data_IF_068247731378
#
_entry.id   IF_068247731378
#
_cell.length_a   1.000
_cell.length_b   1.000
_cell.length_c   1.000
_cell.angle_alpha   90.00
_cell.angle_beta   90.00
_cell.angle_gamma   90.00
#
_symmetry.space_group_name_H-M   'P 1'
#
loop_
_entity.id
_entity.type
_entity.pdbx_description
1 polymer ?
#
# COMPACT_ATOMS: atom_id res chain seq x y z
N UNK A 1 2.28 -5.42 -16.04
CA UNK A 1 1.89 -5.96 -15.00
C UNK A 1 1.28 -5.22 -13.80
N UNK A 2 0.11 -5.45 -12.98
CA UNK A 2 -0.60 -4.19 -12.53
C UNK A 2 -0.44 -4.19 -10.76
N UNK A 3 -0.25 -3.30 -9.97
CA UNK A 3 -0.01 -3.20 -8.71
C UNK A 3 -0.65 -2.13 -8.13
N UNK A 4 -0.99 -1.61 -6.93
CA UNK A 4 -2.20 -1.02 -6.13
C UNK A 4 -1.50 0.49 -5.55
N UNK A 5 -1.05 0.96 -5.17
CA UNK A 5 -1.15 2.14 -4.19
C UNK A 5 -2.23 2.45 -3.10
N UNK A 6 -1.76 2.49 -2.20
CA UNK A 6 -2.86 2.34 -1.04
C UNK A 6 -2.62 3.97 -0.03
N UNK A 7 -3.51 4.44 -0.08
CA UNK A 7 -3.49 5.83 0.80
C UNK A 7 -4.01 5.60 2.15
N UNK A 8 -3.30 5.72 3.12
CA UNK A 8 -3.53 5.60 4.39
C UNK A 8 -3.09 6.71 5.42
N UNK A 9 -4.25 7.18 5.93
CA UNK A 9 -4.40 8.31 6.29
C UNK A 9 -4.66 7.93 8.20
N UNK A 10 -4.32 8.50 9.18
CA UNK A 10 -3.95 8.23 10.36
C UNK A 10 -5.34 9.21 10.74
N UNK A 11 -5.78 8.78 11.98
CA UNK A 11 -6.78 9.22 13.09
C UNK A 11 -6.78 11.24 13.12
N UNK A 12 -5.76 11.66 12.90
CA UNK A 12 -5.56 13.02 13.58
C UNK A 12 -5.81 14.04 12.27
N UNK A 13 -5.03 13.22 10.74
CA UNK A 13 -5.23 13.60 9.74
C UNK A 13 -6.35 13.90 9.35
N UNK A 14 -7.19 12.70 9.44
CA UNK A 14 -8.75 12.28 8.93
C UNK A 14 -9.57 13.15 9.52
N UNK A 15 -9.43 13.05 10.51
CA UNK A 15 -10.21 14.51 11.78
C UNK A 15 -10.51 16.03 11.07
N UNK A 16 -8.50 16.49 10.53
CA UNK A 16 -9.14 17.76 10.16
C UNK A 16 -9.19 17.80 8.88
N UNK A 17 -9.46 16.99 8.08
CA UNK A 17 -10.12 16.79 6.93
C UNK A 17 -8.63 16.59 5.79
N UNK A 18 -7.52 16.59 6.19
CA UNK A 18 -6.57 15.86 5.53
C UNK A 18 -6.40 14.24 4.54
N UNK A 19 -7.03 13.80 3.52
CA UNK A 19 -7.38 13.21 3.37
C UNK A 19 -7.08 12.53 2.14
N UNK A 20 -6.02 13.24 1.28
CA UNK A 20 -6.29 13.06 -0.35
C UNK A 20 -4.49 13.15 -0.18
N UNK A 21 -3.89 11.68 -1.13
CA UNK A 21 -2.96 11.78 -1.66
C UNK A 21 -1.83 12.79 -1.85
N UNK A 22 -1.20 13.01 -1.27
CA UNK A 22 -0.05 14.41 -1.04
C UNK A 22 0.63 14.47 -2.14
N UNK A 23 0.94 13.32 -3.38
CA UNK A 23 1.64 13.20 -4.51
C UNK A 23 0.55 13.20 -5.50
N UNK A 24 1.06 13.92 -6.18
CA UNK A 24 0.33 13.56 -8.15
C UNK A 24 0.50 12.56 -8.92
N UNK A 25 -0.19 11.84 -9.47
CA UNK A 25 0.31 10.76 -10.13
C UNK A 25 1.35 10.21 -11.02
N UNK A 26 1.88 11.51 -11.66
CA UNK A 26 3.05 11.67 -12.67
C UNK A 26 4.39 11.90 -11.42
N UNK A 27 4.45 12.00 -9.51
CA UNK A 27 5.19 11.40 -9.00
C UNK A 27 5.59 10.52 -8.48
N UNK A 28 4.09 9.76 -7.74
CA UNK A 28 3.93 8.39 -7.51
C UNK A 28 4.24 7.79 -8.25
N UNK A 29 3.92 7.66 -9.88
CA UNK A 29 4.73 7.31 -11.40
C UNK A 29 6.25 7.30 -11.33
N UNK A 30 7.12 7.97 -10.82
CA UNK A 30 8.47 8.59 -10.67
C UNK A 30 9.00 7.97 -9.57
N UNK A 31 8.32 7.32 -8.96
CA UNK A 31 8.57 6.75 -7.59
C UNK A 31 9.18 5.16 -7.51
N UNK A 32 8.24 4.61 -8.38
CA UNK A 32 7.85 3.11 -8.57
C UNK A 32 8.64 2.73 -9.80
N UNK A 33 9.85 2.18 -9.52
CA UNK A 33 10.68 1.98 -10.74
C UNK A 33 10.04 0.89 -11.96
N UNK A 34 10.09 1.65 -13.28
CA UNK A 34 9.65 0.76 -14.33
C UNK A 34 8.61 1.42 -14.53
N UNK A 35 7.75 2.30 -14.07
CA UNK A 35 5.88 2.12 -13.88
C UNK A 35 5.86 3.43 -15.05
N UNK A 36 5.11 2.28 -16.02
CA UNK A 36 4.27 3.37 -17.37
C UNK A 36 3.65 4.51 -17.01
N UNK A 37 2.60 4.25 -16.15
CA UNK A 37 1.61 5.30 -15.50
C UNK A 37 0.86 4.66 -14.15
N UNK A 38 0.28 5.64 -13.65
CA UNK A 38 -0.61 5.85 -12.25
C UNK A 38 -1.75 6.16 -12.70
N UNK A 39 -3.07 5.59 -12.19
CA UNK A 39 -4.62 6.21 -12.35
C UNK A 39 -4.93 5.75 -10.91
N UNK A 40 -6.17 7.01 -10.75
CA UNK A 40 -6.69 7.13 -8.92
C UNK A 40 -8.44 5.85 -10.02
N UNK A 41 -8.51 5.18 -8.53
CA UNK A 41 -9.83 4.47 -8.69
C UNK A 41 -11.22 5.41 -8.56
N UNK A 42 -11.21 6.36 -9.16
CA UNK A 42 -12.13 7.12 -8.98
C UNK A 42 -13.67 6.60 -8.44
N UNK A 43 -13.91 5.16 -8.93
CA UNK A 43 -15.57 4.27 -8.59
C UNK A 43 -15.40 3.78 -7.78
N UNK A 44 -16.61 3.52 -6.97
CA UNK A 44 -16.55 2.85 -5.30
C UNK A 44 -16.10 1.49 -5.86
N UNK A 45 -16.53 1.15 -6.69
CA UNK A 45 -16.64 -0.53 -7.12
C UNK A 45 -14.85 -0.71 -7.04
N UNK A 46 -13.79 -0.12 -8.03
CA UNK A 46 -12.34 0.05 -8.03
C UNK A 46 -12.10 -0.17 -6.61
N UNK A 47 -12.34 0.75 -6.08
CA UNK A 47 -11.90 1.10 -4.55
C UNK A 47 -11.80 -0.41 -3.99
N UNK A 48 -13.25 -0.47 -4.13
CA UNK A 48 -13.98 -1.96 -2.95
C UNK A 48 -12.79 -3.44 -3.22
N UNK A 49 -12.76 -2.97 -4.92
CA UNK A 49 -11.75 -4.18 -5.68
C UNK A 49 -10.65 -4.24 -4.90
N UNK A 50 -9.75 -2.79 -5.39
CA UNK A 50 -8.80 -2.65 -4.55
C UNK A 50 -8.23 -3.19 -2.81
N UNK A 51 -9.36 -2.68 -1.94
CA UNK A 51 -9.06 -3.39 -0.70
C UNK A 51 -9.44 -4.80 -0.78
N UNK A 52 -10.46 -5.30 -1.48
CA UNK A 52 -10.28 -6.90 -1.52
C UNK A 52 -9.37 -7.84 -1.90
N UNK A 53 -8.66 -7.01 -2.85
CA UNK A 53 -7.18 -6.99 -3.18
C UNK A 53 -5.81 -7.67 -2.10
N UNK A 54 -6.22 -6.23 -1.38
CA UNK A 54 -5.89 -5.95 -0.21
C UNK A 54 -5.70 -7.14 0.58
N UNK A 55 -6.70 -7.35 1.63
CA UNK A 55 -7.06 -8.68 1.91
C UNK A 55 -6.94 -9.71 2.00
N UNK A 56 -7.16 -10.09 0.73
CA UNK A 56 -6.72 -11.51 0.31
C UNK A 56 -4.72 -11.70 0.08
N UNK A 57 -4.61 -10.28 -0.46
CA UNK A 57 -3.00 -10.40 -1.16
C UNK A 57 -1.95 -10.86 0.80
N UNK A 58 -2.69 -9.92 1.82
CA UNK A 58 -1.94 -10.36 2.97
C UNK A 58 -2.76 -10.79 4.16
N UNK A 59 -3.71 -11.81 3.68
CA UNK A 59 -4.64 -12.67 4.87
C UNK A 59 -5.14 -11.39 5.78
N UNK A 60 -6.08 -10.32 5.44
CA UNK A 60 -6.24 -9.73 6.39
C UNK A 60 -7.47 -10.40 6.66
N UNK A 61 -8.61 -9.98 7.87
CA UNK A 61 -9.76 -9.88 8.14
C UNK A 61 -10.78 -9.06 7.21
N UNK A 62 -12.19 -8.60 6.45
CA UNK A 62 -13.11 -8.54 6.27
C UNK A 62 -12.51 -6.82 6.34
N UNK A 63 -12.10 -5.79 6.03
CA UNK A 63 -11.99 -4.16 6.31
C UNK A 63 -13.51 -3.93 5.70
N UNK A 64 -13.77 -3.65 7.04
CA UNK A 64 -15.65 -2.11 7.11
C UNK A 64 -15.45 -0.74 6.33
N UNK A 65 -16.33 -0.50 5.92
CA UNK A 65 -16.27 0.37 5.15
C UNK A 65 -17.56 1.24 5.73
N UNK A 66 -17.00 2.70 5.73
CA UNK A 66 -17.69 3.96 6.31
C UNK A 66 -18.07 4.69 5.04
N UNK A 67 -19.37 5.34 4.50
CA UNK A 67 -19.58 6.45 4.12
C UNK A 67 -19.47 7.95 4.87
N UNK A 68 -18.75 8.50 4.04
CA UNK A 68 -18.27 9.75 4.78
C UNK A 68 -18.48 11.17 3.90
N UNK A 69 -18.95 12.40 4.21
CA UNK A 69 -18.95 13.57 3.56
C UNK A 69 -17.91 14.27 3.47
N UNK A 70 -17.28 14.14 2.54
CA UNK A 70 -15.74 14.58 1.63
C UNK A 70 -15.95 15.61 0.63
N UNK A 71 -14.94 16.74 1.11
CA UNK A 71 -15.41 17.70 0.03
C UNK A 71 -17.53 18.16 -0.41
N UNK A 72 -17.95 17.89 0.47
CA UNK A 72 -19.72 17.59 0.37
C UNK A 72 -19.88 17.25 -1.15
N UNK A 73 -19.07 15.57 -1.60
CA UNK A 73 -19.40 14.41 -2.10
C UNK A 73 -19.84 13.24 -0.56
N UNK A 74 -20.43 12.36 -0.78
CA UNK A 74 -20.58 11.69 -0.17
C UNK A 74 -19.25 10.70 -0.96
N UNK A 75 -18.45 9.69 -0.08
CA UNK A 75 -17.56 8.87 -0.43
C UNK A 75 -17.43 7.59 0.82
N UNK A 76 -16.41 6.61 0.13
CA UNK A 76 -16.89 5.70 1.06
C UNK A 76 -14.90 5.23 1.15
N UNK A 77 -14.98 5.25 2.65
CA UNK A 77 -13.75 4.92 2.95
C UNK A 77 -13.54 3.61 3.95
N UNK A 78 -11.96 2.81 3.78
CA UNK A 78 -11.77 1.30 4.51
C UNK A 78 -11.25 1.92 6.15
N UNK A 79 -11.81 1.47 6.32
CA UNK A 79 -11.55 1.37 8.49
C UNK A 79 -10.41 0.10 8.81
N UNK A 80 -9.31 0.64 9.15
CA UNK A 80 -8.15 -0.62 9.93
C UNK A 80 -8.14 -0.09 11.02
N UNK A 81 -8.75 -0.63 12.12
CA UNK A 81 -8.68 -0.92 13.40
C UNK A 81 -7.17 -1.61 13.56
N UNK A 82 -6.64 -1.64 14.71
CA UNK A 82 -6.05 -2.61 15.53
C UNK A 82 -5.60 -3.85 15.10
N UNK A 83 -6.75 -4.65 15.25
CA UNK A 83 -6.68 -6.40 14.78
C UNK A 83 -6.50 -6.11 13.08
N UNK A 84 -6.77 -5.39 12.74
CA UNK A 84 -6.58 -5.29 10.89
C UNK A 84 -4.85 -4.69 10.44
N UNK A 85 -4.53 -3.94 11.37
CA UNK A 85 -3.34 -3.46 11.50
C UNK A 85 -2.37 -4.10 11.79
N UNK A 86 -2.64 -5.58 12.70
CA UNK A 86 -1.88 -6.27 13.48
C UNK A 86 -1.93 -7.78 12.12
N UNK A 87 -2.78 -7.91 11.69
CA UNK A 87 -3.20 -8.70 10.59
C UNK A 87 -2.15 -8.37 9.64
N UNK A 88 -2.12 -7.14 9.08
CA UNK A 88 -1.53 -6.27 8.16
C UNK A 88 -0.01 -6.40 8.16
N UNK A 89 0.61 -6.39 9.67
CA UNK A 89 1.89 -6.10 9.95
C UNK A 89 1.94 -7.77 9.92
N UNK A 90 1.65 -8.96 10.24
CA UNK A 90 1.48 -10.17 10.00
C UNK A 90 1.78 -10.61 8.63
N UNK A 91 0.87 -10.19 7.68
CA UNK A 91 1.01 -10.45 6.12
C UNK A 91 2.42 -9.95 5.30
N UNK A 92 2.53 -8.62 5.77
CA UNK A 92 4.16 -8.14 5.25
C UNK A 92 5.06 -8.65 5.40
N UNK A 93 4.90 -9.49 7.00
CA UNK A 93 6.21 -9.94 7.72
C UNK A 93 5.88 -11.24 6.88
N UNK A 94 4.97 -12.15 6.18
CA UNK A 94 5.23 -13.45 5.59
C UNK A 94 5.80 -12.81 4.35
N UNK A 95 5.27 -12.17 3.76
CA UNK A 95 5.62 -11.69 2.36
C UNK A 95 6.86 -11.10 2.05
N UNK A 96 7.46 -10.19 3.17
CA UNK A 96 9.02 -10.22 3.08
C UNK A 96 9.90 -11.21 3.51
N UNK A 97 9.46 -12.31 4.32
CA UNK A 97 10.30 -13.42 4.86
C UNK A 97 10.59 -14.08 3.16
N UNK A 98 9.18 -14.10 2.55
CA UNK A 98 9.41 -15.27 0.96
C UNK A 98 10.19 -14.49 0.25
N UNK A 99 9.96 -12.92 0.47
CA UNK A 99 11.05 -12.32 -0.25
C UNK A 99 12.64 -13.18 -0.27
N UNK A 100 12.77 -13.11 1.04
CA UNK A 100 14.28 -13.22 1.56
C UNK A 100 14.27 -14.36 0.80
N UNK A 101 14.32 -15.33 1.36
CA UNK A 101 13.85 -16.73 0.90
C UNK A 101 13.84 -16.94 -0.73
N UNK A 102 13.23 -16.18 -1.77
CA UNK A 102 13.71 -16.18 -3.30
C UNK A 102 14.70 -15.56 -3.42
N UNK A 103 15.37 -14.27 -2.86
CA UNK A 103 16.78 -13.82 -3.05
C UNK A 103 17.94 -14.59 -2.31
N UNK A 104 17.67 -15.47 -1.35
CA UNK A 104 18.27 -16.45 -0.98
C UNK A 104 18.44 -17.64 -1.87
N UNK A 105 17.75 -18.04 -2.37
CA UNK A 105 17.55 -19.55 -3.25
C UNK A 105 18.58 -18.73 -4.70
N UNK A 106 18.12 -17.83 -4.92
CA UNK A 106 19.03 -17.19 -6.54
C UNK A 106 20.03 -17.00 -6.12
N UNK A 107 20.98 -16.31 -4.98
CA UNK A 107 22.77 -16.31 -4.40
C UNK A 107 22.93 -17.64 -4.10
N UNK A 108 22.10 -18.71 -3.93
CA UNK A 108 22.62 -20.19 -3.90
C UNK A 108 22.95 -20.54 -4.66
N UNK A 109 22.53 -20.05 -6.62
CA UNK A 109 22.57 -20.65 -7.62
C UNK A 109 24.77 -21.06 -8.15
N UNK A 110 24.49 -21.92 -8.99
CA UNK A 110 26.28 -21.97 -9.29
C UNK A 110 26.80 -20.17 -10.30
N UNK A 111 25.60 -19.72 -10.61
CA UNK A 111 25.48 -18.81 -11.14
C UNK A 111 24.59 -17.76 -11.38
N UNK A 112 24.46 -17.16 -10.21
CA UNK A 112 22.94 -15.83 -9.78
C UNK A 112 23.00 -14.84 -10.49
N UNK A 113 21.78 -14.73 -11.03
CA UNK A 113 21.52 -13.44 -11.63
C UNK A 113 21.56 -12.15 -10.55
N UNK A 114 22.08 -11.19 -10.88
CA UNK A 114 22.13 -10.29 -10.14
C UNK A 114 20.96 -9.16 -10.35
N UNK A 115 20.32 -9.15 -11.70
CA UNK A 115 19.28 -8.47 -11.85
C UNK A 115 18.32 -9.02 -11.16
N UNK A 116 18.05 -10.37 -11.17
CA UNK A 116 16.81 -11.01 -10.66
C UNK A 116 16.78 -11.17 -8.91
N UNK A 117 17.99 -10.91 -8.46
CA UNK A 117 18.17 -10.60 -6.46
C UNK A 117 18.01 -8.88 -6.65
N UNK A 118 18.66 -7.85 -7.61
CA UNK A 118 18.02 -7.25 -7.26
C UNK A 118 16.26 -6.30 -7.50
N UNK A 119 15.68 -7.21 -8.35
CA UNK A 119 14.17 -7.16 -8.89
C UNK A 119 13.32 -7.67 -7.77
N UNK A 120 13.52 -8.48 -7.27
CA UNK A 120 12.81 -9.47 -6.22
C UNK A 120 13.38 -8.59 -4.69
N UNK A 121 14.69 -7.95 -4.71
CA UNK A 121 14.89 -7.53 -3.61
C UNK A 121 14.08 -5.90 -3.62
N UNK A 122 14.06 -5.18 -4.60
CA UNK A 122 13.98 -3.65 -4.60
C UNK A 122 13.17 -2.89 -5.24
N UNK A 123 12.62 -3.51 -6.62
CA UNK A 123 11.85 -3.42 -7.81
C UNK A 123 10.44 -3.69 -7.68
N UNK A 124 10.33 -5.37 -7.14
CA UNK A 124 9.36 -5.82 -7.47
C UNK A 124 8.36 -5.04 -6.09
N UNK A 125 7.61 -4.82 -6.21
CA UNK A 125 5.93 -4.64 -5.02
C UNK A 125 4.69 -4.82 -5.55
N UNK A 126 4.14 -5.97 -5.65
CA UNK A 126 2.26 -5.30 -5.45
C UNK A 126 1.97 -4.19 -5.05
N UNK A 127 2.63 -4.01 -3.84
CA UNK A 127 1.70 -2.73 -3.39
C UNK A 127 2.74 -1.69 -2.81
N UNK A 128 2.24 -0.67 -2.66
CA UNK A 128 2.56 0.79 -2.00
C UNK A 128 1.92 1.52 -1.36
N UNK A 129 2.35 2.14 -0.52
CA UNK A 129 1.56 2.94 0.25
C UNK A 129 1.79 4.37 0.57
N UNK A 130 1.04 4.87 0.68
CA UNK A 130 1.02 6.31 0.48
C UNK A 130 0.32 7.08 1.88
N UNK A 131 1.16 7.74 2.58
CA UNK A 131 0.44 8.20 3.82
C UNK A 131 0.72 9.60 3.95
N UNK A 132 -0.57 10.08 4.19
CA UNK A 132 -0.58 11.72 4.26
C UNK A 132 -0.66 11.50 5.94
N UNK A 133 0.34 12.17 6.69
CA UNK A 133 -0.12 12.50 8.35
C UNK A 133 0.63 13.50 7.99
N UNK A 134 0.65 14.39 9.10
CA UNK A 134 0.58 15.68 9.37
C UNK A 134 2.32 16.07 9.75
N UNK A 135 2.84 14.69 10.31
CA UNK A 135 3.82 14.73 10.63
C UNK A 135 4.97 13.93 9.87
N UNK A 136 4.37 12.82 9.06
CA UNK A 136 5.09 12.39 8.17
C UNK A 136 4.39 11.78 6.85
N UNK A 137 5.28 12.50 5.60
CA UNK A 137 4.45 12.19 4.20
C UNK A 137 5.80 10.78 3.84
N UNK A 138 5.28 9.62 3.27
CA UNK A 138 5.72 8.23 3.20
C UNK A 138 5.12 7.63 2.05
N UNK A 139 6.15 7.62 1.07
CA UNK A 139 5.14 6.60 -0.23
C UNK A 139 6.39 5.23 -0.36
N UNK A 140 6.03 4.48 0.25
CA UNK A 140 6.66 2.98 0.78
C UNK A 140 6.50 1.86 -0.08
N UNK A 141 7.07 1.20 -0.13
CA UNK A 141 6.93 -0.41 -0.82
C UNK A 141 6.27 -1.23 0.47
N UNK A 142 5.89 -2.41 0.53
CA UNK A 142 5.61 -3.39 1.24
C UNK A 142 6.94 -3.65 2.37
N UNK A 143 7.87 -3.37 1.96
CA UNK A 143 9.05 -4.16 3.34
C UNK A 143 9.41 -2.64 3.55
N UNK A 144 9.26 -1.48 3.81
CA UNK A 144 9.88 -0.66 4.46
C UNK A 144 8.18 0.46 5.35
N UNK A 145 7.18 -0.23 4.36
CA UNK A 145 5.90 -0.15 5.24
C UNK A 145 5.13 -0.31 6.39
N UNK A 146 6.00 -1.75 7.52
CA UNK A 146 5.89 -2.39 7.87
C UNK A 146 6.06 -1.36 9.00
N UNK A 147 7.14 -0.87 9.19
CA UNK A 147 7.84 -0.29 10.24
C UNK A 147 7.08 0.94 10.65
N UNK A 148 5.98 1.47 10.12
CA UNK A 148 5.35 2.54 10.14
C UNK A 148 3.74 2.36 10.80
N UNK A 149 3.80 0.97 10.66
CA UNK A 149 2.77 0.52 11.67
C UNK A 149 2.59 0.69 12.89
N UNK A 150 3.76 0.68 13.77
CA UNK A 150 4.39 0.65 15.03
C UNK A 150 3.69 1.72 15.62
N UNK A 151 2.90 1.65 16.31
CA UNK A 151 2.40 2.71 17.60
C UNK A 151 1.12 3.35 16.84
N UNK A 152 0.82 3.06 15.98
CA UNK A 152 -0.86 3.13 15.40
C UNK A 152 -1.91 2.32 15.70
N UNK A 153 -2.82 2.80 15.86
CA UNK A 153 -4.39 2.22 16.18
C UNK A 153 -5.14 2.15 15.29
N UNK A 154 -5.28 3.13 14.84
CA UNK A 154 -6.10 3.17 13.37
C UNK A 154 -5.85 3.71 11.96
N UNK A 155 -6.12 3.31 10.92
CA UNK A 155 -5.86 3.76 9.80
C UNK A 155 -7.23 3.92 9.29
N UNK A 156 -6.97 4.70 7.90
CA UNK A 156 -8.43 5.24 6.91
C UNK A 156 -7.65 5.08 5.78
N UNK A 157 -8.48 3.91 4.83
CA UNK A 157 -8.13 4.21 3.59
C UNK A 157 -9.25 5.03 2.99
N UNK A 158 -8.66 6.01 2.33
CA UNK A 158 -9.25 6.96 1.13
C UNK A 158 -9.24 6.77 0.06
N UNK A 159 -8.10 6.82 -0.63
CA UNK A 159 -7.96 7.10 -2.04
C UNK A 159 -6.84 5.51 -2.03
N UNK A 160 -7.55 4.91 -3.83
CA UNK A 160 -6.67 3.93 -4.00
C UNK A 160 -6.49 4.22 -5.61
N UNK A 161 -5.05 3.42 -5.97
CA UNK A 161 -4.72 3.92 -7.39
C UNK A 161 -3.90 2.82 -7.73
N UNK A 162 -4.22 2.59 -9.26
CA UNK A 162 -3.84 1.67 -9.77
C UNK A 162 -2.25 1.83 -10.52
N UNK A 163 -1.21 1.19 -10.60
CA UNK A 163 -0.01 1.38 -11.38
C UNK A 163 0.00 -0.02 -12.46
N UNK A 164 0.79 0.04 -13.57
CA UNK A 164 1.12 -0.40 -14.62
C UNK A 164 2.47 -0.50 -15.08
N UNK A 165 3.18 -1.64 -15.27
CA UNK A 165 4.48 -2.00 -15.98
C UNK A 165 4.11 -2.65 -17.40
#
# INVERSE_FOLDING_TARGET
>A
MHGSIIVMIDENSFQIGDVHCPWPDYEMREMIPGCDYVMEDEDSQEFIEAITSLEDLYGLPSIPFMSVELDGKAREVAVLDQAHIDALKKGLGIAIAERIERVKAELEKPKPDLWNIAYEAYNYSPVYFATSSRDFLDFLNEVSFVDVLDGQRKFYITETYRFHF
#
